data_IF_555763130326
#
_entry.id   IF_555763130326
#
_cell.length_a   1.000
_cell.length_b   1.000
_cell.length_c   1.000
_cell.angle_alpha   90.00
_cell.angle_beta   90.00
_cell.angle_gamma   90.00
#
_symmetry.space_group_name_H-M   'P 1'
#
loop_
_entity.id
_entity.type
_entity.pdbx_description
1 polymer ?
#
# COMPACT_ATOMS: atom_id res chain seq x y z
N UNK A 1 -0.92 -19.86 -22.54
CA UNK A 1 0.53 -19.83 -22.20
C UNK A 1 0.85 -18.64 -21.17
N UNK A 2 1.31 -19.65 -19.81
CA UNK A 2 1.85 -19.07 -18.70
C UNK A 2 2.87 -18.17 -18.59
N UNK A 3 2.55 -16.62 -18.19
CA UNK A 3 3.68 -15.78 -17.86
C UNK A 3 4.13 -15.69 -16.51
N UNK A 4 4.98 -15.90 -16.54
CA UNK A 4 5.37 -16.23 -15.26
C UNK A 4 6.17 -15.17 -14.58
N UNK A 5 6.65 -14.23 -15.17
CA UNK A 5 6.90 -12.70 -15.49
C UNK A 5 5.61 -12.13 -14.42
N UNK A 6 4.45 -12.36 -15.55
CA UNK A 6 3.26 -12.08 -14.64
C UNK A 6 2.81 -12.36 -13.28
N UNK A 7 2.80 -13.61 -12.96
CA UNK A 7 2.72 -14.12 -11.83
C UNK A 7 3.30 -14.11 -10.85
N UNK A 8 4.77 -14.07 -10.83
CA UNK A 8 6.00 -12.85 -10.00
C UNK A 8 5.37 -11.73 -9.81
N UNK A 9 5.18 -11.30 -10.79
CA UNK A 9 4.67 -9.26 -10.41
C UNK A 9 3.44 -9.19 -9.97
N UNK A 10 2.67 -9.88 -10.46
CA UNK A 10 1.26 -9.84 -9.81
C UNK A 10 1.44 -9.92 -8.19
N UNK A 11 2.01 -11.06 -8.04
CA UNK A 11 2.27 -11.81 -6.70
C UNK A 11 3.14 -10.77 -5.67
N UNK A 12 3.93 -10.38 -6.33
CA UNK A 12 4.43 -9.10 -5.39
C UNK A 12 3.67 -8.14 -5.24
N UNK A 13 2.57 -7.35 -6.22
CA UNK A 13 1.49 -6.39 -6.19
C UNK A 13 0.68 -6.70 -5.02
N UNK A 14 -0.16 -7.97 -4.54
CA UNK A 14 -0.69 -8.73 -3.70
C UNK A 14 -0.13 -8.32 -2.57
N UNK A 15 1.12 -8.86 -1.88
CA UNK A 15 1.65 -8.86 -1.15
C UNK A 15 1.91 -7.37 -0.53
N UNK A 16 2.06 -6.62 -1.41
CA UNK A 16 2.79 -4.83 -0.93
C UNK A 16 1.48 -4.59 -0.22
N UNK A 17 0.10 -4.79 -1.61
CA UNK A 17 -1.14 -4.05 -1.59
C UNK A 17 -1.64 -4.46 0.14
N UNK A 18 -1.27 -6.09 0.11
CA UNK A 18 -2.44 -6.65 1.63
C UNK A 18 -1.19 -5.68 2.74
N UNK A 19 0.29 -5.88 2.61
CA UNK A 19 0.85 -4.89 3.47
C UNK A 19 0.53 -3.59 4.02
N UNK A 20 0.63 -2.84 3.15
CA UNK A 20 -0.22 -1.91 2.92
C UNK A 20 -1.75 -1.55 3.48
N UNK A 21 -2.27 -2.26 3.59
CA UNK A 21 -3.36 -2.26 4.15
C UNK A 21 -3.07 -2.51 5.52
N UNK A 22 -2.50 -3.58 5.67
CA UNK A 22 -2.55 -4.51 7.06
C UNK A 22 -1.86 -3.00 8.02
N UNK A 23 -0.63 -2.42 7.43
CA UNK A 23 0.07 -1.18 8.07
C UNK A 23 0.02 0.34 8.13
N UNK A 24 -1.73 0.53 7.61
CA UNK A 24 -1.81 1.26 6.87
C UNK A 24 -1.84 2.57 7.69
N UNK A 25 -1.74 2.68 8.82
CA UNK A 25 -1.69 3.60 9.97
C UNK A 25 -0.36 4.15 10.55
N UNK A 26 0.30 2.52 10.50
CA UNK A 26 1.69 3.18 10.44
C UNK A 26 2.63 3.51 9.01
N UNK A 27 2.14 3.50 8.13
CA UNK A 27 2.25 4.41 6.83
C UNK A 27 2.07 5.45 6.99
N UNK A 28 0.69 5.99 7.22
CA UNK A 28 -0.09 7.09 7.04
C UNK A 28 0.81 8.44 8.29
N UNK A 29 1.10 7.74 9.60
CA UNK A 29 1.82 8.33 10.56
C UNK A 29 3.26 8.65 9.83
N UNK A 30 3.71 7.52 9.23
CA UNK A 30 4.99 8.06 8.77
C UNK A 30 5.16 9.36 8.16
N UNK A 31 4.16 8.85 6.79
CA UNK A 31 3.78 10.40 5.67
C UNK A 31 3.64 11.61 6.55
N UNK A 32 2.89 11.86 7.59
CA UNK A 32 2.41 13.11 8.76
C UNK A 32 3.89 13.06 9.39
N UNK A 33 4.80 12.65 9.73
CA UNK A 33 5.92 12.79 10.45
C UNK A 33 6.65 13.05 9.29
N UNK A 34 6.96 12.83 8.41
CA UNK A 34 7.86 13.65 7.02
C UNK A 34 7.42 14.82 6.75
N UNK A 35 5.85 14.90 6.71
CA UNK A 35 5.12 16.34 6.37
C UNK A 35 5.41 17.44 7.18
N UNK A 36 5.70 16.54 8.67
CA UNK A 36 5.83 17.65 9.93
C UNK A 36 7.14 18.21 9.87
N UNK A 37 8.28 17.65 9.16
CA UNK A 37 9.93 17.84 9.39
C UNK A 37 9.93 19.13 8.35
N UNK A 38 10.64 20.48 9.65
CA UNK A 38 10.62 21.75 10.01
C UNK A 38 9.13 22.49 10.69
N UNK A 39 8.46 22.11 11.45
CA UNK A 39 7.67 22.01 12.34
C UNK A 39 8.20 22.01 13.71
N UNK A 40 7.57 22.63 14.89
CA UNK A 40 7.80 22.70 15.96
C UNK A 40 7.47 21.80 17.09
N UNK A 41 6.78 21.28 16.43
CA UNK A 41 5.89 20.12 17.17
C UNK A 41 6.76 18.52 16.98
N UNK A 42 7.15 17.92 17.91
CA UNK A 42 7.80 16.80 18.15
C UNK A 42 7.03 16.20 16.96
N UNK A 43 7.99 15.05 16.30
CA UNK A 43 7.23 14.21 15.56
C UNK A 43 6.94 12.65 15.85
N UNK A 44 7.20 12.55 17.20
CA UNK A 44 6.60 11.46 17.92
C UNK A 44 5.42 11.94 18.91
N UNK A 45 4.61 13.30 18.38
CA UNK A 45 3.20 13.12 18.77
C UNK A 45 2.45 13.10 17.79
N UNK A 46 2.89 13.56 16.49
CA UNK A 46 1.94 13.05 15.36
C UNK A 46 1.38 12.08 15.67
N UNK A 47 0.27 11.88 15.01
CA UNK A 47 -1.27 11.43 14.84
C UNK A 47 -1.90 11.22 13.44
N UNK A 48 -1.83 10.21 13.19
CA UNK A 48 -2.14 10.26 11.51
C UNK A 48 -3.67 10.61 11.42
N UNK A 49 -4.17 11.25 10.30
CA UNK A 49 -5.85 11.85 10.34
C UNK A 49 -6.14 10.35 9.43
N UNK A 50 -7.75 10.02 10.27
CA UNK A 50 -8.02 8.77 10.17
C UNK A 50 -8.75 8.80 8.64
N UNK A 51 -8.98 10.04 7.88
CA UNK A 51 -9.33 10.17 6.27
C UNK A 51 -8.23 9.54 5.53
N UNK A 52 -6.77 9.72 6.14
CA UNK A 52 -5.53 9.56 5.47
C UNK A 52 -5.35 8.27 5.46
N UNK A 53 -5.08 7.84 6.49
CA UNK A 53 -5.38 6.09 7.15
C UNK A 53 -6.40 5.16 6.26
N UNK A 54 -7.45 5.87 6.12
CA UNK A 54 -8.33 5.03 4.82
C UNK A 54 -8.28 5.15 3.96
N UNK A 55 -7.92 6.54 3.47
CA UNK A 55 -7.06 6.31 2.17
C UNK A 55 -5.88 5.73 1.55
N UNK A 56 -5.07 5.33 2.40
CA UNK A 56 -4.09 4.66 2.52
C UNK A 56 -4.02 2.85 2.46
N UNK A 57 -5.33 2.93 3.14
CA UNK A 57 -6.23 1.46 3.16
C UNK A 57 -6.53 0.89 1.58
N UNK A 58 -7.22 2.02 1.44
CA UNK A 58 -8.16 1.85 -0.25
C UNK A 58 -7.07 1.64 -1.19
N UNK A 59 -6.07 2.69 -1.21
CA UNK A 59 -4.82 2.26 -2.33
C UNK A 59 -4.36 1.20 -2.59
N UNK A 60 -4.17 0.91 -1.11
CA UNK A 60 -3.29 -0.50 -0.92
C UNK A 60 -4.09 -1.71 -1.31
N UNK A 61 -5.31 -1.66 -1.03
CA UNK A 61 -6.54 -2.37 -1.47
C UNK A 61 -6.74 -2.54 -3.07
N UNK A 62 -6.09 -1.86 -3.88
CA UNK A 62 -6.82 -1.57 -5.00
C UNK A 62 -5.27 -1.84 -5.47
N UNK A 63 -3.93 -1.78 -5.01
CA UNK A 63 -2.81 -2.46 -5.25
C UNK A 63 -2.84 -3.77 -5.09
N UNK A 64 -3.38 -4.56 -4.51
CA UNK A 64 -3.46 -5.99 -3.97
C UNK A 64 -4.98 -6.33 -5.20
N UNK A 65 -5.84 -5.64 -5.15
CA UNK A 65 -6.74 -6.05 -6.31
C UNK A 65 -6.28 -6.16 -7.79
N UNK A 66 -5.23 -5.27 -8.27
CA UNK A 66 -4.25 -5.00 -9.76
C UNK A 66 -3.53 -6.25 -9.69
N UNK A 67 -2.55 -6.50 -8.44
CA UNK A 67 -1.66 -7.57 -8.60
C UNK A 67 -2.69 -8.81 -9.02
N UNK A 68 -3.76 -9.00 -8.21
CA UNK A 68 -4.56 -10.36 -8.65
C UNK A 68 -5.20 -9.78 -10.12
N UNK A 69 -5.47 -9.34 -10.73
CA UNK A 69 -5.86 -9.14 -11.89
C UNK A 69 -4.79 -9.78 -13.04
N UNK A 70 -3.53 -9.12 -12.41
CA UNK A 70 -2.63 -9.53 -13.03
C UNK A 70 -2.16 -11.18 -13.29
N UNK A 71 -2.20 -11.45 -11.93
CA UNK A 71 -1.55 -13.16 -11.44
C UNK A 71 -2.75 -13.72 -12.60
N UNK A 72 -4.24 -13.36 -12.76
CA UNK A 72 -4.93 -14.02 -13.39
C UNK A 72 -4.94 -13.53 -15.01
N UNK A 73 -4.77 -12.53 -15.59
CA UNK A 73 -3.85 -12.38 -16.74
C UNK A 73 -2.95 -13.89 -17.70
N UNK A 74 -1.99 -13.45 -16.99
CA UNK A 74 -0.57 -14.24 -16.64
C UNK A 74 -0.95 -16.25 -16.69
N UNK A 75 -1.87 -16.14 -16.18
CA UNK A 75 -2.34 -18.07 -16.40
C UNK A 75 -3.55 -17.93 -17.46
N UNK A 76 -4.38 -17.13 -17.81
CA UNK A 76 -5.59 -17.55 -18.87
C UNK A 76 -4.53 -17.17 -19.98
N UNK A 77 -4.02 -15.86 -20.55
CA UNK A 77 -3.46 -16.16 -21.68
C UNK A 77 -2.33 -17.05 -21.76
#
# INVERSE_FOLDING_TARGET
>A
MVAIGGIVVGTILVGLGFLGVRHAYGITRFHEQLDAIGSTRSAGTVEPAEWNVTLTKLLSGCLSAMGGIVVLLAIVE
#
